data_IF_316853585631
#
_entry.id   IF_316853585631
#
_cell.length_a   1.000
_cell.length_b   1.000
_cell.length_c   1.000
_cell.angle_alpha   90.00
_cell.angle_beta   90.00
_cell.angle_gamma   90.00
#
_symmetry.space_group_name_H-M   'P 1'
#
loop_
_entity.id
_entity.type
_entity.pdbx_description
1 polymer ?
#
# COMPACT_ATOMS: atom_id res chain seq x y z
N UNK A 1 -15.10 -8.65 -11.74
CA UNK A 1 -16.05 -8.91 -10.59
C UNK A 1 -16.26 -10.50 -10.76
N UNK A 2 -15.51 -11.12 -9.50
CA UNK A 2 -15.80 -12.64 -9.68
C UNK A 2 -16.96 -13.17 -9.72
N UNK A 3 -17.34 -14.40 -10.41
CA UNK A 3 -19.26 -14.34 -10.40
C UNK A 3 -19.53 -15.20 -9.09
N UNK A 4 -18.78 -15.00 -7.86
CA UNK A 4 -19.01 -15.67 -6.92
C UNK A 4 -19.79 -14.68 -5.71
N UNK A 5 -19.77 -13.54 -5.75
CA UNK A 5 -20.40 -12.73 -4.77
C UNK A 5 -19.74 -12.58 -4.19
N UNK A 6 -18.45 -13.28 -3.04
CA UNK A 6 -17.43 -12.90 -2.29
C UNK A 6 -16.58 -12.22 -2.55
N UNK A 7 -16.83 -10.91 -1.53
CA UNK A 7 -16.39 -9.69 -1.48
C UNK A 7 -14.57 -10.21 -1.14
N UNK A 8 -13.33 -10.14 -1.59
CA UNK A 8 -12.29 -10.29 -0.89
C UNK A 8 -11.91 -8.94 -1.24
N UNK A 9 -11.92 -8.46 0.63
CA UNK A 9 -11.48 -6.97 0.79
C UNK A 9 -9.79 -7.87 1.36
N UNK A 10 -8.31 -7.33 0.30
CA UNK A 10 -7.32 -7.92 0.68
C UNK A 10 -6.82 -6.61 1.84
N UNK A 11 -6.16 -7.39 2.77
CA UNK A 11 -5.63 -6.73 3.80
C UNK A 11 -4.04 -5.37 3.10
N UNK A 12 -3.70 -4.39 3.12
CA UNK A 12 -2.93 -4.42 2.40
C UNK A 12 -2.38 -3.12 3.67
N UNK A 13 -0.98 -2.54 2.85
CA UNK A 13 -0.70 -1.10 3.75
C UNK A 13 0.03 -0.12 2.83
N UNK A 14 -1.10 1.05 3.04
CA UNK A 14 -0.76 1.88 2.19
C UNK A 14 0.35 3.13 2.96
N UNK A 15 1.72 2.70 2.39
CA UNK A 15 2.42 3.94 2.59
C UNK A 15 2.78 5.34 2.21
N UNK A 16 2.51 6.20 2.15
CA UNK A 16 2.15 7.42 1.74
C UNK A 16 3.24 8.61 2.40
N UNK A 17 3.98 8.21 1.38
CA UNK A 17 5.46 9.30 1.68
C UNK A 17 5.78 10.81 0.44
N UNK A 18 5.29 11.96 0.34
CA UNK A 18 4.92 12.80 -0.17
C UNK A 18 6.03 13.64 -0.97
N UNK A 19 6.44 13.67 -2.55
CA UNK A 19 7.96 14.11 -3.19
C UNK A 19 7.91 15.59 -2.25
N UNK A 20 7.21 15.97 -1.60
CA UNK A 20 7.84 17.31 -1.10
C UNK A 20 8.33 17.07 0.50
N UNK A 21 8.45 15.78 0.95
CA UNK A 21 8.86 15.36 2.44
C UNK A 21 10.65 15.48 2.28
N UNK A 22 11.30 16.30 3.56
CA UNK A 22 12.58 16.05 3.51
C UNK A 22 13.54 15.21 3.87
N UNK A 23 14.82 14.92 3.80
CA UNK A 23 15.22 13.68 3.70
C UNK A 23 15.21 13.02 4.93
N UNK A 24 15.59 13.64 6.15
CA UNK A 24 14.96 13.02 7.38
C UNK A 24 13.53 12.57 7.61
N UNK A 25 12.49 12.96 7.21
CA UNK A 25 11.38 12.28 7.45
C UNK A 25 10.83 10.81 6.49
N UNK A 26 11.74 11.07 4.99
CA UNK A 26 11.94 9.80 4.57
C UNK A 26 12.51 8.45 5.01
N UNK A 27 13.58 9.05 5.56
CA UNK A 27 14.66 8.03 6.34
C UNK A 27 13.49 7.43 7.37
N UNK A 28 12.82 8.46 8.27
CA UNK A 28 12.43 7.47 9.50
C UNK A 28 10.69 6.76 9.21
N UNK A 29 10.26 7.60 8.26
CA UNK A 29 9.56 6.14 7.28
C UNK A 29 9.83 5.25 6.83
N UNK A 30 11.02 5.11 6.09
CA UNK A 30 11.73 3.75 5.77
C UNK A 30 11.90 2.53 6.59
N UNK A 31 12.32 2.98 7.84
CA UNK A 31 12.49 2.26 9.11
C UNK A 31 10.84 1.96 9.66
N UNK A 32 10.02 2.96 9.82
CA UNK A 32 8.75 3.08 10.30
C UNK A 32 7.94 1.54 8.74
N UNK A 33 8.12 1.85 7.92
CA UNK A 33 7.35 0.87 7.08
C UNK A 33 8.19 -0.37 7.02
N UNK A 34 9.12 -0.94 7.44
CA UNK A 34 9.45 -1.78 7.69
C UNK A 34 8.84 -2.88 8.77
N UNK A 35 9.11 -2.17 9.73
CA UNK A 35 8.35 -2.30 11.25
C UNK A 35 7.03 -2.79 10.95
N UNK A 36 5.90 -1.94 10.61
CA UNK A 36 4.73 -1.90 10.11
C UNK A 36 4.42 -3.27 9.62
N UNK A 37 5.25 -3.59 8.11
CA UNK A 37 5.00 -4.43 7.55
C UNK A 37 5.17 -6.12 8.30
N UNK A 38 6.69 -6.10 8.97
CA UNK A 38 6.58 -7.17 10.25
C UNK A 38 5.85 -7.48 11.25
N UNK A 39 5.21 -6.20 11.63
CA UNK A 39 4.24 -6.70 12.70
C UNK A 39 2.79 -6.80 12.10
N UNK A 40 2.29 -6.15 10.91
CA UNK A 40 1.03 -6.51 10.69
C UNK A 40 0.88 -7.72 9.74
N UNK A 41 2.08 -8.37 9.32
CA UNK A 41 2.17 -9.99 8.40
C UNK A 41 1.42 -9.21 7.01
N UNK A 42 2.04 -7.96 6.24
CA UNK A 42 0.33 -7.77 5.31
C UNK A 42 1.45 -8.31 4.01
N UNK A 43 0.53 -9.15 3.64
CA UNK A 43 0.90 -9.75 2.35
C UNK A 43 1.20 -8.46 0.80
N UNK A 44 0.66 -7.02 1.17
CA UNK A 44 0.69 -6.53 -0.46
C UNK A 44 1.36 -4.83 0.40
N UNK A 45 2.11 -4.27 0.09
CA UNK A 45 2.67 -3.09 0.55
C UNK A 45 2.50 -2.11 -0.56
N UNK A 46 1.87 -0.97 -0.97
CA UNK A 46 1.59 0.15 -1.93
C UNK A 46 2.26 1.30 -1.14
N UNK A 47 3.76 1.68 -2.21
CA UNK A 47 4.42 2.99 -2.02
C UNK A 47 3.63 4.30 -3.41
N UNK A 48 2.95 5.52 -1.97
CA UNK A 48 2.29 6.52 -2.99
C UNK A 48 2.74 7.63 -2.46
N UNK A 49 3.53 8.52 -3.44
CA UNK A 49 3.87 9.66 -3.41
C UNK A 49 2.63 10.84 -3.35
N UNK A 50 1.63 10.43 -4.17
CA UNK A 50 0.47 11.72 -4.52
C UNK A 50 -0.68 10.83 -3.88
N UNK A 51 -1.90 11.52 -4.48
CA UNK A 51 -3.24 11.50 -4.96
C UNK A 51 -3.82 10.39 -5.41
N UNK A 52 -2.93 10.30 -6.43
CA UNK A 52 -3.48 10.10 -7.88
C UNK A 52 -2.95 8.49 -7.80
N UNK A 53 -2.00 8.01 -7.24
CA UNK A 53 -1.45 6.93 -6.81
C UNK A 53 -2.56 6.21 -6.17
N UNK A 54 -3.03 6.75 -4.93
CA UNK A 54 -4.44 6.38 -4.43
C UNK A 54 -5.17 5.52 -5.26
N UNK A 55 -5.84 6.18 -6.07
CA UNK A 55 -6.72 6.38 -7.33
C UNK A 55 -6.41 4.81 -8.10
N UNK A 56 -5.17 4.72 -8.53
CA UNK A 56 -5.09 3.59 -8.88
C UNK A 56 -4.70 2.34 -8.08
N UNK A 57 -4.95 2.10 -6.57
CA UNK A 57 -5.10 0.45 -5.74
C UNK A 57 -5.71 0.26 -6.19
N UNK A 58 -7.36 0.45 -6.58
CA UNK A 58 -8.30 -0.77 -7.17
C UNK A 58 -7.87 -1.85 -7.99
N UNK A 59 -7.18 -0.59 -9.10
CA UNK A 59 -6.75 -1.77 -10.46
C UNK A 59 -5.83 -2.28 -10.03
N UNK A 60 -4.74 -1.99 -9.08
CA UNK A 60 -3.76 -2.64 -8.97
C UNK A 60 -4.03 -4.30 -8.21
N UNK A 61 -5.15 -3.89 -7.39
CA UNK A 61 -5.39 -5.11 -6.19
C UNK A 61 -6.43 -5.63 -7.39
N UNK A 62 -6.93 -5.69 -8.24
CA UNK A 62 -7.49 -6.58 -8.97
C UNK A 62 -6.49 -7.31 -10.19
N UNK A 63 -5.59 -6.78 -10.37
CA UNK A 63 -4.59 -7.26 -11.21
C UNK A 63 -3.67 -8.81 -10.05
N UNK A 64 -3.70 -8.91 -8.33
CA UNK A 64 -3.38 -9.69 -8.34
C UNK A 64 -3.69 -11.25 -8.48
N UNK A 65 -2.93 -12.15 -8.67
CA UNK A 65 -2.80 -13.51 -9.75
C UNK A 65 -4.43 -14.33 -8.37
N UNK A 66 -4.85 -14.75 -9.22
CA UNK A 66 -6.27 -15.38 -8.59
C UNK A 66 -6.00 -16.43 -8.67
#
# INVERSE_FOLDING_TARGET
MQPDGRMSVPYVLLYYLPTTCNADMRMIYAGAKELVRNTSEVGRVFDIESAEDLEEIPVKLASGPS
#
